data_IF_579202433998
#
_entry.id   IF_579202433998
#
_cell.length_a   1.000
_cell.length_b   1.000
_cell.length_c   1.000
_cell.angle_alpha   90.00
_cell.angle_beta   90.00
_cell.angle_gamma   90.00
#
_symmetry.space_group_name_H-M   'P 1'
#
loop_
_entity.id
_entity.type
_entity.pdbx_description
1 polymer ?
#
# COMPACT_ATOMS: atom_id res chain seq x y z
N UNK A 1 20.38 64.44 0.50
CA UNK A 1 19.65 63.73 1.29
C UNK A 1 19.48 62.11 0.91
N UNK A 2 20.33 61.08 0.86
CA UNK A 2 20.40 59.94 0.17
C UNK A 2 19.44 58.82 0.98
N UNK A 3 18.23 58.59 0.35
CA UNK A 3 17.56 58.00 1.06
C UNK A 3 17.73 56.16 1.45
N UNK A 4 18.26 55.59 2.88
CA UNK A 4 18.42 54.39 2.71
C UNK A 4 16.75 53.61 2.18
N UNK A 5 17.16 52.97 1.27
CA UNK A 5 16.10 51.66 1.07
C UNK A 5 16.09 50.97 2.03
N UNK A 6 15.38 50.55 2.78
CA UNK A 6 15.57 49.25 3.30
C UNK A 6 15.30 47.87 2.65
N UNK A 7 16.45 46.76 2.76
CA UNK A 7 16.11 46.00 2.00
C UNK A 7 14.91 45.32 2.71
N UNK A 8 13.81 44.71 1.13
CA UNK A 8 12.79 43.55 1.54
C UNK A 8 13.21 42.83 2.73
N UNK A 9 12.75 42.37 3.95
CA UNK A 9 12.96 41.41 4.30
C UNK A 9 12.18 40.26 3.73
N UNK A 10 13.24 38.77 3.98
CA UNK A 10 12.94 38.17 3.55
C UNK A 10 11.81 37.06 3.68
N UNK A 11 10.54 37.17 3.07
CA UNK A 11 9.69 35.86 3.79
C UNK A 11 9.70 35.11 4.66
N UNK A 12 9.84 35.23 5.81
CA UNK A 12 9.91 34.18 6.68
C UNK A 12 8.61 33.02 6.56
N UNK A 13 9.04 31.91 5.43
CA UNK A 13 7.85 31.26 5.38
C UNK A 13 8.12 29.88 6.87
N UNK A 14 7.18 30.82 8.25
CA UNK A 14 6.83 30.42 9.14
C UNK A 14 5.59 28.54 8.62
N UNK A 15 6.37 27.74 8.56
CA UNK A 15 5.43 26.52 8.36
C UNK A 15 4.94 26.10 9.74
N UNK A 16 3.24 26.37 10.13
CA UNK A 16 3.04 25.78 11.51
C UNK A 16 3.04 24.69 12.04
N UNK A 17 3.65 24.62 13.19
CA UNK A 17 3.40 22.95 13.70
C UNK A 17 3.35 22.84 15.20
N UNK A 18 2.60 22.02 15.70
CA UNK A 18 2.29 21.41 16.82
C UNK A 18 3.37 19.66 17.19
N UNK A 19 3.75 20.13 18.47
CA UNK A 19 4.17 18.78 19.35
C UNK A 19 3.22 18.01 20.10
N UNK A 20 3.06 17.33 20.15
CA UNK A 20 2.05 15.99 20.68
C UNK A 20 2.90 14.85 21.69
N UNK A 21 3.23 15.06 22.86
CA UNK A 21 4.03 14.19 23.59
C UNK A 21 3.24 13.38 24.29
N UNK A 22 3.17 12.05 23.78
CA UNK A 22 2.36 10.85 24.71
C UNK A 22 2.73 10.65 26.30
N UNK A 23 1.70 9.96 26.53
CA UNK A 23 1.67 10.53 28.75
C UNK A 23 2.91 9.47 28.95
N UNK A 24 3.68 8.78 27.77
CA UNK A 24 4.93 8.13 28.28
C UNK A 24 6.14 8.44 28.00
N UNK A 25 6.44 9.41 27.11
CA UNK A 25 7.43 10.18 26.86
C UNK A 25 8.33 10.52 27.85
N UNK A 26 9.51 10.94 27.54
CA UNK A 26 10.82 11.66 28.12
C UNK A 26 10.13 12.78 28.69
N UNK A 27 11.21 13.43 29.68
CA UNK A 27 10.49 14.53 30.42
C UNK A 27 11.09 15.54 29.35
N UNK A 28 12.04 15.68 28.64
CA UNK A 28 12.41 16.30 27.60
C UNK A 28 11.84 16.30 26.80
N UNK A 29 11.34 15.53 25.78
CA UNK A 29 9.84 15.82 24.88
C UNK A 29 8.82 16.26 25.58
N UNK A 30 8.23 16.46 27.09
CA UNK A 30 6.82 16.62 26.99
C UNK A 30 7.57 18.02 27.55
N UNK A 31 8.29 18.25 28.04
CA UNK A 31 8.57 19.73 28.49
C UNK A 31 8.63 21.12 27.09
N UNK A 32 9.06 20.15 25.72
CA UNK A 32 8.69 20.79 24.37
C UNK A 32 7.50 20.73 23.73
N UNK A 33 6.81 20.07 24.32
CA UNK A 33 5.39 19.60 23.67
C UNK A 33 4.71 20.58 23.81
N UNK A 34 3.60 21.42 22.72
CA UNK A 34 2.54 22.31 22.90
C UNK A 34 1.47 21.24 23.43
N UNK A 35 1.00 19.95 23.33
CA UNK A 35 0.23 19.10 23.87
C UNK A 35 0.71 18.17 24.55
N UNK A 36 0.13 17.42 25.82
CA UNK A 36 0.53 16.42 26.49
C UNK A 36 -0.56 15.63 26.64
N UNK A 37 -0.66 14.14 25.88
CA UNK A 37 -1.19 13.47 26.10
C UNK A 37 -1.53 12.70 27.84
N UNK A 38 -2.59 12.37 28.33
CA UNK A 38 -2.88 11.26 29.26
C UNK A 38 -2.40 10.28 29.19
N UNK A 39 -2.59 9.49 27.85
CA UNK A 39 -2.42 7.96 27.92
C UNK A 39 -3.81 7.60 28.07
N UNK A 40 -5.13 8.28 27.72
CA UNK A 40 -6.23 7.89 26.93
C UNK A 40 -7.16 8.70 26.66
N UNK A 41 -7.63 8.29 25.46
CA UNK A 41 -8.49 8.69 24.08
C UNK A 41 -7.17 9.97 23.45
N UNK A 42 -6.44 10.00 23.34
CA UNK A 42 -5.53 10.46 23.14
C UNK A 42 -5.73 11.41 21.65
N UNK A 43 -7.04 10.82 21.28
CA UNK A 43 -7.39 11.38 19.69
C UNK A 43 -7.69 12.68 20.29
N UNK A 44 -7.97 13.72 21.30
CA UNK A 44 -8.60 14.84 22.02
C UNK A 44 -7.87 15.77 21.44
N UNK A 45 -6.60 15.64 21.99
CA UNK A 45 -5.07 16.40 22.40
C UNK A 45 -4.19 15.90 20.69
N UNK A 46 -4.49 15.37 19.84
CA UNK A 46 -4.36 15.52 18.86
C UNK A 46 -5.32 16.04 17.60
N UNK A 47 -6.74 15.99 17.85
CA UNK A 47 -7.88 16.40 16.90
C UNK A 47 -7.62 18.09 17.06
N UNK A 48 -7.05 18.61 18.67
CA UNK A 48 -6.80 19.69 19.15
C UNK A 48 -5.98 20.12 18.27
N UNK A 49 -4.17 19.64 17.88
CA UNK A 49 -3.07 20.08 17.76
C UNK A 49 -3.43 20.15 16.25
N UNK A 50 -4.23 19.34 15.16
CA UNK A 50 -4.58 18.97 14.00
C UNK A 50 -5.57 20.40 13.68
N UNK A 51 -6.73 20.57 14.65
CA UNK A 51 -7.11 21.81 14.54
C UNK A 51 -6.48 23.34 14.28
N UNK A 52 -5.34 23.18 15.35
CA UNK A 52 -4.42 24.13 15.23
C UNK A 52 -3.99 24.59 14.39
N UNK A 53 -3.13 23.47 13.67
CA UNK A 53 -2.05 23.53 12.41
C UNK A 53 -2.58 24.04 11.27
N UNK A 54 -4.50 23.15 10.93
CA UNK A 54 -5.18 23.81 10.21
C UNK A 54 -5.56 25.26 9.75
N UNK A 55 -5.59 25.92 11.34
CA UNK A 55 -6.26 27.07 11.41
C UNK A 55 -5.17 28.32 11.34
N UNK A 56 -3.92 27.74 10.87
CA UNK A 56 -3.08 28.65 10.76
C UNK A 56 -2.51 28.04 9.21
N UNK A 57 -3.11 28.00 8.14
CA UNK A 57 -2.97 27.08 7.06
C UNK A 57 -2.36 25.81 6.75
N UNK A 58 -2.36 25.01 7.54
CA UNK A 58 -1.91 23.53 7.40
C UNK A 58 -0.53 23.45 7.81
N UNK A 59 0.32 22.57 7.64
CA UNK A 59 1.79 22.19 8.50
C UNK A 59 2.08 21.15 8.87
N UNK A 60 2.94 20.89 10.20
CA UNK A 60 3.48 19.66 10.91
C UNK A 60 2.77 19.52 11.72
N UNK A 61 2.64 18.24 12.22
CA UNK A 61 2.01 17.49 13.62
C UNK A 61 3.08 16.58 14.02
N UNK A 62 3.87 16.91 14.49
CA UNK A 62 5.11 15.93 15.60
C UNK A 62 4.68 14.92 16.30
N UNK A 63 4.32 14.01 16.50
CA UNK A 63 4.17 12.79 17.70
C UNK A 63 5.74 12.72 18.06
N UNK A 64 5.96 12.78 19.55
CA UNK A 64 7.43 12.33 19.91
C UNK A 64 6.97 10.95 20.29
N UNK A 65 7.88 9.96 21.03
CA UNK A 65 8.53 8.94 21.31
C UNK A 65 7.15 8.84 21.91
N UNK A 66 6.88 7.70 22.14
CA UNK A 66 5.90 7.34 23.43
C UNK A 66 4.27 6.34 22.74
N UNK A 67 3.53 6.43 23.73
CA UNK A 67 2.14 5.43 22.94
C UNK A 67 1.04 6.61 23.47
N UNK A 68 0.11 6.33 21.81
CA UNK A 68 -0.87 7.46 21.72
C UNK A 68 -2.38 6.64 21.87
N UNK A 69 -3.07 6.57 22.45
CA UNK A 69 -3.79 5.71 22.89
C UNK A 69 -5.41 6.00 22.34
N UNK A 70 -5.37 5.43 20.97
CA UNK A 70 -7.17 6.23 20.23
C UNK A 70 -7.62 5.23 20.49
N UNK A 71 -9.18 5.90 21.00
CA UNK A 71 -10.59 5.00 21.28
C UNK A 71 -11.15 5.69 20.53
N UNK A 72 -11.03 6.32 19.69
CA UNK A 72 -12.23 7.01 18.90
C UNK A 72 -11.82 7.74 17.34
N UNK A 73 -12.67 7.08 16.22
CA UNK A 73 -11.74 8.05 14.92
C UNK A 73 -11.03 9.21 15.15
N UNK A 74 -10.19 9.12 14.46
CA UNK A 74 -9.02 10.29 14.82
C UNK A 74 -9.27 10.48 13.12
N UNK A 75 -9.73 12.19 12.91
CA UNK A 75 -9.58 12.32 11.60
C UNK A 75 -8.34 13.44 11.49
N UNK A 76 -7.70 13.62 10.26
CA UNK A 76 -6.21 14.70 9.75
C UNK A 76 -6.54 14.60 8.85
N UNK A 77 -6.72 16.17 8.25
CA UNK A 77 -6.68 16.52 7.14
C UNK A 77 -5.61 18.37 7.20
N UNK A 78 -5.00 18.07 5.17
CA UNK A 78 -4.37 18.85 5.22
C UNK A 78 -2.85 19.19 6.08
N UNK A 79 -2.71 17.95 6.50
CA UNK A 79 -1.47 17.82 7.68
C UNK A 79 -0.12 16.51 7.05
N UNK A 80 0.70 17.18 7.64
CA UNK A 80 1.99 16.57 7.61
C UNK A 80 2.40 16.16 9.06
N UNK A 81 1.65 14.19 9.21
CA UNK A 81 1.97 13.91 10.75
C UNK A 81 3.52 12.97 10.51
N UNK A 82 4.03 13.19 11.83
CA UNK A 82 5.58 13.17 11.58
C UNK A 82 5.58 12.18 12.82
N UNK A 83 6.44 11.31 13.16
CA UNK A 83 6.83 10.48 14.22
C UNK A 83 8.13 10.90 14.35
N UNK A 84 8.43 10.56 15.78
CA UNK A 84 10.00 10.46 16.29
C UNK A 84 10.81 9.18 15.57
N UNK A 85 9.95 8.67 15.35
CA UNK A 85 10.75 7.07 14.68
C UNK A 85 9.56 5.94 15.20
N UNK A 86 9.76 4.07 14.72
CA UNK A 86 9.35 3.25 15.39
C UNK A 86 8.82 3.32 16.75
N UNK A 87 8.88 4.25 17.96
CA UNK A 87 9.26 4.25 19.18
C UNK A 87 7.48 5.02 19.34
N UNK A 88 7.42 5.98 18.28
CA UNK A 88 5.96 6.53 18.12
C UNK A 88 4.72 5.71 17.80
N UNK A 89 4.31 5.13 19.08
CA UNK A 89 3.03 4.31 18.80
C UNK A 89 1.67 4.57 18.70
N UNK A 90 0.89 4.31 17.47
CA UNK A 90 -0.70 5.13 17.53
C UNK A 90 -0.92 3.34 17.82
N UNK A 91 -1.65 3.14 19.18
CA UNK A 91 -2.70 1.95 19.58
C UNK A 91 -3.92 2.67 19.50
N UNK A 92 -4.82 1.85 18.22
CA UNK A 92 -6.44 2.37 18.20
C UNK A 92 -7.58 0.89 18.38
N UNK A 93 -8.23 1.67 18.90
CA UNK A 93 -9.24 0.45 19.14
C UNK A 93 -10.62 0.98 18.94
N UNK A 94 -10.58 1.97 18.27
CA UNK A 94 -12.51 2.16 17.43
C UNK A 94 -12.96 0.95 16.75
N UNK A 95 -13.72 0.45 16.77
CA UNK A 95 -14.29 -0.57 15.83
C UNK A 95 -15.49 0.26 14.53
N UNK A 96 -14.43 0.34 13.51
CA UNK A 96 -14.56 1.15 12.70
C UNK A 96 -13.77 1.76 11.51
N UNK A 97 -13.72 2.73 11.44
CA UNK A 97 -12.23 3.51 10.61
C UNK A 97 -11.25 4.11 12.05
N UNK A 98 -10.21 3.53 11.87
CA UNK A 98 -9.41 4.01 13.01
C UNK A 98 -9.21 5.83 12.75
N UNK A 99 -8.30 5.81 11.59
CA UNK A 99 -7.98 7.44 11.28
C UNK A 99 -8.35 7.22 9.80
N UNK A 100 -9.12 8.92 9.46
CA UNK A 100 -9.69 9.01 8.36
C UNK A 100 -8.74 9.98 7.94
N UNK A 101 -8.49 10.56 6.62
CA UNK A 101 -7.56 11.32 5.97
C UNK A 101 -8.38 11.55 5.02
N UNK A 102 -8.03 13.09 4.83
CA UNK A 102 -8.92 13.83 3.64
C UNK A 102 -7.46 14.92 3.03
N UNK A 103 -7.72 15.38 2.29
CA UNK A 103 -6.83 17.10 1.31
C UNK A 103 -5.79 16.67 1.22
N UNK A 104 -5.13 17.12 1.34
CA UNK A 104 -3.16 16.80 1.21
C UNK A 104 -2.86 16.06 2.81
N UNK A 105 -2.84 14.83 3.00
CA UNK A 105 -1.91 14.06 4.21
C UNK A 105 -0.80 13.38 3.96
N UNK A 106 0.20 13.52 4.88
CA UNK A 106 1.92 12.78 4.85
C UNK A 106 1.23 12.07 5.78
N UNK A 107 1.71 11.07 6.46
CA UNK A 107 1.93 10.22 7.33
C UNK A 107 3.43 9.65 7.41
N UNK A 108 4.20 10.02 8.96
CA UNK A 108 5.63 9.33 8.41
C UNK A 108 6.62 8.92 9.84
N UNK A 109 6.98 8.04 9.50
CA UNK A 109 8.14 7.52 11.04
C UNK A 109 7.59 7.01 12.04
N UNK A 110 6.31 6.07 12.08
CA UNK A 110 5.82 6.13 13.44
C UNK A 110 5.30 4.38 12.83
N UNK A 111 4.66 4.02 14.34
CA UNK A 111 3.91 2.96 14.43
C UNK A 111 2.55 3.07 14.66
N UNK A 112 1.74 2.06 13.70
CA UNK A 112 0.18 2.37 13.66
C UNK A 112 -0.06 0.43 14.28
N UNK A 113 -0.30 0.44 15.24
CA UNK A 113 -0.73 -1.03 15.74
C UNK A 113 -2.17 -0.77 16.48
N UNK A 114 -3.57 -1.82 15.87
CA UNK A 114 -4.91 -1.88 15.63
C UNK A 114 -4.70 -3.27 17.09
N UNK A 115 -5.36 -2.46 17.99
CA UNK A 115 -6.14 -3.97 18.83
C UNK A 115 -7.46 -4.23 19.24
N UNK A 116 -8.11 -3.78 18.09
CA UNK A 116 -9.92 -4.16 18.36
C UNK A 116 -9.73 -4.87 17.03
N UNK A 117 -11.14 -6.17 17.48
CA UNK A 117 -11.34 -7.27 17.16
C UNK A 117 -12.46 -7.07 15.85
N UNK A 118 -12.98 -5.80 15.89
CA UNK A 118 -14.30 -5.59 14.71
C UNK A 118 -13.87 -4.39 13.81
N UNK A 119 -13.22 -4.51 13.16
CA UNK A 119 -12.53 -3.80 12.54
C UNK A 119 -12.35 -3.46 10.59
N UNK A 120 -13.44 -2.47 10.13
CA UNK A 120 -13.28 -2.24 8.72
C UNK A 120 -11.91 -1.04 8.25
N UNK A 121 -11.32 0.13 8.72
CA UNK A 121 -10.07 0.45 8.42
C UNK A 121 -9.21 0.93 9.42
N UNK A 122 -7.66 0.55 9.25
CA UNK A 122 -6.93 0.70 9.82
C UNK A 122 -6.63 2.64 9.23
N UNK A 123 -6.83 2.86 8.00
CA UNK A 123 -6.38 4.24 7.14
C UNK A 123 -7.10 4.45 6.32
N UNK A 124 -8.15 4.75 6.17
CA UNK A 124 -9.15 5.76 5.43
C UNK A 124 -8.75 7.07 4.63
N UNK A 125 -8.79 7.24 3.12
CA UNK A 125 -8.53 8.31 2.26
C UNK A 125 -9.25 8.55 1.61
N UNK A 126 -9.45 9.91 1.78
CA UNK A 126 -10.53 10.54 0.13
C UNK A 126 -9.66 11.69 -0.41
N UNK A 127 -8.57 12.12 0.12
CA UNK A 127 -8.10 12.77 -0.53
C UNK A 127 -6.44 12.11 -1.18
N UNK A 128 -5.46 13.26 -1.16
CA UNK A 128 -4.03 12.82 -1.32
C UNK A 128 -3.40 12.20 -0.44
N UNK A 129 -3.10 10.73 0.04
CA UNK A 129 -2.15 10.24 0.71
C UNK A 129 -1.01 9.47 0.60
N UNK A 130 0.57 10.01 1.04
CA UNK A 130 1.56 9.50 1.47
C UNK A 130 1.99 8.95 2.65
N UNK A 131 2.36 7.95 2.96
CA UNK A 131 2.63 6.52 3.74
C UNK A 131 4.52 6.25 3.51
N UNK A 132 5.22 6.86 4.17
CA UNK A 132 6.96 6.99 4.01
C UNK A 132 7.39 6.12 5.89
N UNK A 133 7.71 5.14 5.74
CA UNK A 133 8.46 4.33 6.97
C UNK A 133 7.40 4.07 7.92
N UNK A 134 6.30 4.03 7.54
CA UNK A 134 5.15 3.74 8.67
C UNK A 134 5.22 2.16 8.41
N UNK A 135 5.53 1.61 9.94
CA UNK A 135 4.46 0.35 10.25
C UNK A 135 2.82 -0.07 10.88
N UNK A 136 1.76 -0.32 9.61
CA UNK A 136 0.92 -0.96 10.09
C UNK A 136 0.53 -2.45 10.50
N UNK A 137 0.03 -2.70 11.69
CA UNK A 137 -0.24 -4.38 11.95
C UNK A 137 -1.35 -3.96 12.40
N UNK A 138 -1.84 -5.16 12.75
CA UNK A 138 -3.23 -5.52 13.56
C UNK A 138 -3.89 -6.46 13.44
N UNK A 139 -5.06 -6.72 14.79
CA UNK A 139 -5.87 -8.52 14.20
C UNK A 139 -7.17 -8.17 14.09
N UNK A 140 -7.65 -9.19 13.25
CA UNK A 140 -8.63 -9.31 13.02
C UNK A 140 -9.53 -7.95 11.42
N UNK A 141 -9.03 -8.01 10.70
CA UNK A 141 -8.86 -6.24 9.79
C UNK A 141 -10.14 -6.91 8.69
N UNK A 142 -10.56 -5.74 7.93
CA UNK A 142 -11.10 -5.92 6.62
C UNK A 142 -9.99 -5.74 6.08
N UNK A 143 -9.87 -3.93 6.18
CA UNK A 143 -8.82 -3.27 5.36
C UNK A 143 -7.65 -2.74 6.14
N UNK A 144 -6.40 -2.56 5.71
CA UNK A 144 -5.43 -2.04 6.39
C UNK A 144 -5.34 -0.29 5.84
N UNK A 145 -4.78 -0.27 4.08
CA UNK A 145 -5.47 0.87 3.99
C UNK A 145 -6.39 1.19 2.72
N UNK A 146 -7.37 2.23 2.72
CA UNK A 146 -7.91 2.00 2.17
C UNK A 146 -8.46 3.54 1.10
N UNK A 147 -7.97 3.58 0.41
CA UNK A 147 -7.87 5.27 -0.80
C UNK A 147 -9.37 5.28 -1.57
N UNK A 148 -10.18 5.78 -1.01
CA UNK A 148 -11.52 6.59 -1.63
C UNK A 148 -11.38 7.13 -2.22
N UNK A 149 -11.13 7.17 -4.02
CA UNK A 149 -11.38 8.56 -4.93
C UNK A 149 -10.13 9.26 -5.13
N UNK A 150 -9.14 8.97 -3.75
CA UNK A 150 -8.11 9.80 -3.67
C UNK A 150 -7.13 10.04 -5.46
N UNK A 151 -6.67 11.12 -5.53
CA UNK A 151 -5.97 11.28 -6.72
C UNK A 151 -4.69 10.87 -6.74
N UNK A 152 -4.11 10.93 -5.49
CA UNK A 152 -2.46 10.28 -5.44
C UNK A 152 -2.40 9.39 -4.49
N UNK A 153 -2.36 8.14 -4.65
CA UNK A 153 -1.93 7.60 -3.04
C UNK A 153 -0.49 6.93 -3.29
N UNK A 154 0.09 7.41 -2.40
CA UNK A 154 1.92 6.63 -2.22
C UNK A 154 2.08 5.74 -1.15
N UNK A 155 2.49 4.90 -1.00
CA UNK A 155 3.37 4.33 -0.34
C UNK A 155 4.64 3.58 0.22
N UNK A 156 5.65 4.28 0.96
CA UNK A 156 6.88 3.51 0.69
C UNK A 156 6.88 2.95 2.16
N UNK A 157 6.21 1.74 2.97
CA UNK A 157 6.42 1.55 4.03
C UNK A 157 6.46 -0.11 4.27
N UNK A 158 6.55 -0.31 5.47
CA UNK A 158 6.17 -2.16 5.79
C UNK A 158 4.53 -2.13 6.79
N UNK A 159 4.47 -3.15 6.04
CA UNK A 159 2.83 -3.12 6.08
C UNK A 159 2.46 -4.82 6.10
N UNK A 160 2.32 -5.15 7.68
CA UNK A 160 2.03 -6.53 8.35
C UNK A 160 0.51 -6.40 8.59
N UNK A 161 0.17 -7.82 8.10
CA UNK A 161 -1.36 -8.46 8.36
C UNK A 161 -1.10 -9.26 8.99
N UNK A 162 -1.92 -8.87 10.02
CA UNK A 162 -1.69 -9.61 11.25
C UNK A 162 -2.73 -11.09 10.92
N UNK A 163 -2.30 -12.37 12.08
CA UNK A 163 -3.19 -13.29 11.76
C UNK A 163 -4.56 -12.96 12.65
N UNK A 164 -5.64 -13.49 11.78
CA UNK A 164 -7.28 -12.95 12.15
C UNK A 164 -7.58 -14.18 11.38
N UNK A 165 -8.62 -14.47 12.25
CA UNK A 165 -9.57 -15.78 12.61
C UNK A 165 -10.21 -15.82 11.38
N UNK A 166 -11.45 -15.02 10.89
CA UNK A 166 -12.21 -14.70 10.36
C UNK A 166 -12.96 -14.12 9.66
N UNK A 167 -12.28 -12.78 8.84
CA UNK A 167 -12.73 -12.01 7.70
C UNK A 167 -11.63 -11.69 6.56
N UNK A 168 -12.42 -10.93 5.58
CA UNK A 168 -11.83 -10.71 3.90
C UNK A 168 -10.65 -9.58 4.48
N UNK A 169 -9.56 -10.52 4.81
CA UNK A 169 -8.51 -9.05 5.06
C UNK A 169 -7.88 -8.81 4.11
N UNK A 170 -7.70 -7.31 3.39
CA UNK A 170 -7.12 -6.90 2.45
C UNK A 170 -6.06 -6.18 2.91
N UNK A 171 -5.04 -6.03 2.32
CA UNK A 171 -3.56 -4.72 2.32
C UNK A 171 -4.47 -3.79 1.82
N UNK A 172 -4.10 -3.68 0.88
CA UNK A 172 -4.16 -2.02 -0.15
C UNK A 172 -4.70 -2.02 -0.55
N UNK A 173 -6.36 -1.55 -0.53
CA UNK A 173 -7.12 -0.85 -1.54
C UNK A 173 -7.23 0.05 -2.04
N UNK A 174 -7.67 0.36 -3.40
CA UNK A 174 -7.64 1.73 -3.83
C UNK A 174 -8.59 1.96 -5.12
N UNK A 175 -8.86 3.04 -5.42
CA UNK A 175 -9.83 3.24 -6.66
C UNK A 175 -9.66 4.88 -7.03
N UNK A 176 -8.36 4.89 -6.18
CA UNK A 176 -7.42 6.25 -7.17
C UNK A 176 -5.78 5.51 -7.93
N UNK A 177 -5.16 6.34 -7.99
CA UNK A 177 -3.49 5.96 -9.20
C UNK A 177 -2.96 5.67 -7.76
N UNK A 178 -2.37 4.33 -7.68
CA UNK A 178 -1.55 3.76 -6.95
C UNK A 178 0.02 3.74 -7.19
N UNK A 179 0.70 4.08 -6.22
CA UNK A 179 1.99 3.86 -5.96
C UNK A 179 2.51 3.24 -5.15
N UNK A 180 3.54 1.89 -4.97
CA UNK A 180 4.02 1.07 -4.02
C UNK A 180 4.90 1.10 -4.16
N UNK A 181 5.91 1.34 -3.54
CA UNK A 181 7.47 1.59 -3.68
C UNK A 181 8.18 0.78 -2.19
N UNK A 182 9.03 -0.08 -2.39
CA UNK A 182 10.41 -0.81 -1.15
C UNK A 182 9.75 -0.89 -0.15
N UNK A 183 7.93 -1.72 -0.04
CA UNK A 183 7.53 -2.06 0.91
C UNK A 183 7.35 -3.14 1.48
N UNK A 184 6.92 -3.72 2.61
CA UNK A 184 7.55 -5.39 3.04
C UNK A 184 5.60 -5.74 3.38
N UNK A 185 5.01 -6.58 2.63
CA UNK A 185 3.98 -6.66 3.06
C UNK A 185 4.04 -8.01 3.59
N UNK A 186 3.35 -8.74 4.83
CA UNK A 186 3.51 -10.03 5.26
C UNK A 186 2.30 -10.22 5.57
N UNK A 187 1.75 -11.21 5.69
CA UNK A 187 0.38 -11.78 6.32
C UNK A 187 0.73 -13.44 6.71
N UNK A 188 0.28 -14.08 7.54
CA UNK A 188 -0.41 -15.22 8.38
C UNK A 188 -1.65 -15.65 8.45
N UNK A 189 -2.08 -16.68 8.16
CA UNK A 189 -3.51 -16.99 8.77
C UNK A 189 -4.87 -17.81 7.65
N UNK A 190 -5.69 -18.53 8.29
CA UNK A 190 -6.75 -19.35 7.62
C UNK A 190 -7.31 -18.70 6.97
N UNK A 191 -7.86 -19.20 5.90
CA UNK A 191 -8.82 -19.06 4.97
C UNK A 191 -10.03 -17.88 4.46
N UNK A 192 -10.41 -17.56 3.53
CA UNK A 192 -11.12 -16.51 2.84
C UNK A 192 -10.61 -14.58 2.70
N UNK A 193 -9.08 -14.73 2.73
CA UNK A 193 -8.98 -12.91 2.84
C UNK A 193 -8.04 -12.99 1.11
N UNK A 194 -8.63 -11.87 1.18
CA UNK A 194 -8.34 -11.21 -0.66
C UNK A 194 -6.89 -10.26 0.06
N UNK A 195 -5.88 -11.17 0.42
CA UNK A 195 -4.43 -10.24 0.70
C UNK A 195 -4.05 -9.28 0.37
N UNK A 196 -2.96 -8.96 0.23
CA UNK A 196 -1.65 -7.69 -0.41
C UNK A 196 -2.65 -6.54 -1.35
N UNK A 197 -2.12 -6.25 -2.58
CA UNK A 197 -2.63 -5.19 -2.47
C UNK A 197 -3.93 -5.01 -4.14
N UNK A 198 -4.68 -4.72 -3.74
CA UNK A 198 -6.61 -4.30 -4.70
C UNK A 198 -6.30 -2.87 -5.52
N UNK A 199 -6.47 -2.88 -6.48
CA UNK A 199 -6.59 -1.71 -7.30
C UNK A 199 -7.51 -2.03 -7.95
N UNK A 200 -8.80 -1.00 -7.78
CA UNK A 200 -10.30 -1.50 -8.60
C UNK A 200 -10.38 0.36 -9.60
N UNK A 201 -10.07 0.32 -10.60
CA UNK A 201 -10.74 1.53 -10.90
C UNK A 201 -10.51 1.42 -12.64
N UNK A 202 -11.16 2.41 -13.06
CA UNK A 202 -10.83 2.28 -14.71
C UNK A 202 -9.81 3.69 -14.82
N UNK A 203 -8.94 3.67 -15.62
CA UNK A 203 -7.87 4.93 -16.37
C UNK A 203 -7.34 5.21 -15.43
N UNK A 204 -6.56 4.41 -14.18
CA UNK A 204 -5.68 5.00 -13.15
C UNK A 204 -4.38 4.60 -13.35
N UNK A 205 -3.38 4.59 -12.65
CA UNK A 205 -1.89 4.44 -12.99
C UNK A 205 -1.88 3.80 -12.17
N UNK A 206 -0.92 2.67 -11.60
CA UNK A 206 -0.74 1.64 -11.04
C UNK A 206 1.22 1.76 -11.08
N UNK A 207 1.61 1.97 -10.45
CA UNK A 207 3.11 1.80 -10.07
C UNK A 207 3.70 0.58 -8.50
N UNK A 208 3.78 -0.55 -8.88
CA UNK A 208 4.25 -1.31 -7.61
C UNK A 208 5.89 -2.06 -7.99
N UNK A 209 6.54 -1.26 -7.41
CA UNK A 209 8.18 -1.62 -7.43
C UNK A 209 9.21 -1.62 -6.14
N UNK A 210 9.75 -2.77 -6.87
CA UNK A 210 10.58 -2.59 -5.40
C UNK A 210 9.96 -3.64 -3.85
N UNK A 211 8.77 -4.45 -3.92
CA UNK A 211 8.05 -4.89 -3.00
C UNK A 211 8.26 -5.95 -2.09
N UNK A 212 8.46 -6.43 -1.20
CA UNK A 212 8.56 -8.11 -0.79
C UNK A 212 7.17 -7.84 -0.03
N UNK A 213 6.77 -9.48 -0.95
CA UNK A 213 5.19 -10.25 -0.40
C UNK A 213 5.09 -11.32 -0.10
N UNK A 214 5.13 -11.38 1.39
CA UNK A 214 5.45 -12.91 2.07
C UNK A 214 3.85 -13.21 2.87
N UNK A 215 3.00 -14.02 1.63
CA UNK A 215 1.86 -14.15 1.96
C UNK A 215 1.25 -15.36 2.14
N UNK A 216 1.39 -15.72 3.41
CA UNK A 216 1.25 -17.46 3.78
C UNK A 216 -0.71 -17.36 3.78
N UNK A 217 -1.54 -17.88 2.85
CA UNK A 217 -2.44 -17.99 2.80
C UNK A 217 -3.13 -19.66 2.56
N UNK A 218 -3.98 -19.99 3.07
CA UNK A 218 -4.96 -21.56 3.18
C UNK A 218 -5.65 -21.68 2.39
N UNK A 219 -6.24 -20.75 1.72
CA UNK A 219 -7.28 -20.57 1.10
C UNK A 219 -7.83 -21.32 -0.12
N UNK A 220 -8.49 -22.01 -0.49
CA UNK A 220 -8.90 -22.69 -1.69
C UNK A 220 -9.42 -22.13 -2.57
N UNK A 221 -10.30 -20.94 -2.67
CA UNK A 221 -11.58 -19.95 -3.44
C UNK A 221 -11.01 -18.82 -3.59
N UNK A 222 -10.31 -18.26 -2.89
CA UNK A 222 -9.96 -16.46 -2.73
C UNK A 222 -9.26 -15.91 -4.13
N UNK A 223 -10.01 -15.81 -4.72
CA UNK A 223 -9.48 -14.61 -6.21
C UNK A 223 -8.67 -13.40 -5.48
N UNK A 224 -7.59 -13.02 -5.68
CA UNK A 224 -7.17 -11.57 -5.38
C UNK A 224 -6.22 -11.85 -3.95
N UNK A 225 -5.23 -12.52 -4.08
CA UNK A 225 -4.17 -12.41 -3.30
C UNK A 225 -2.82 -12.06 -3.84
N UNK A 226 -1.88 -11.49 -3.54
CA UNK A 226 -0.49 -11.04 -3.83
C UNK A 226 -1.10 -9.54 -4.72
N UNK A 227 -1.16 -9.40 -5.66
CA UNK A 227 -1.11 -8.25 -6.12
C UNK A 227 -2.67 -8.67 -7.48
N UNK A 228 -3.65 -7.76 -6.85
CA UNK A 228 -4.97 -7.46 -7.76
C UNK A 228 -5.44 -6.02 -8.35
N UNK A 229 -4.90 -6.27 -9.84
CA UNK A 229 -5.59 -4.67 -10.38
C UNK A 229 -6.12 -5.44 -11.30
N UNK A 230 -7.50 -4.59 -11.01
CA UNK A 230 -9.10 -4.35 -12.00
C UNK A 230 -8.80 -3.25 -12.46
N UNK A 231 -8.35 -3.06 -13.48
CA UNK A 231 -8.07 -1.69 -14.07
C UNK A 231 -8.29 -1.19 -15.99
N UNK A 232 -9.62 -1.35 -16.03
CA UNK A 232 -10.10 -1.65 -17.30
C UNK A 232 -9.43 -0.99 -18.64
N UNK A 233 -8.36 0.13 -18.36
CA UNK A 233 -7.82 1.10 -19.24
C UNK A 233 -6.65 2.31 -18.70
N UNK A 234 -6.13 1.44 -17.64
CA UNK A 234 -5.02 2.19 -16.89
C UNK A 234 -3.62 1.78 -17.66
N UNK A 235 -2.61 2.13 -17.39
CA UNK A 235 -0.98 1.81 -17.85
C UNK A 235 -0.37 1.33 -16.24
N UNK A 236 -0.18 -0.13 -16.14
CA UNK A 236 0.42 -0.39 -15.07
C UNK A 236 2.02 -1.19 -15.04
N UNK A 237 2.85 -0.75 -14.08
CA UNK A 237 4.11 -1.04 -13.55
C UNK A 237 4.47 -1.82 -12.76
N UNK A 238 4.44 -3.33 -12.93
CA UNK A 238 4.94 -4.36 -12.57
C UNK A 238 6.38 -4.13 -11.94
N UNK A 239 7.30 -3.94 -11.15
CA UNK A 239 8.84 -4.48 -11.63
C UNK A 239 9.53 -4.58 -10.24
N UNK A 240 10.90 -5.09 -10.18
CA UNK A 240 11.47 -5.34 -8.88
C UNK A 240 10.90 -6.66 -7.94
N UNK A 241 9.87 -6.88 -8.10
CA UNK A 241 8.93 -7.77 -6.57
C UNK A 241 9.07 -8.98 -6.32
N UNK A 242 9.54 -9.39 -5.34
CA UNK A 242 9.40 -10.67 -4.72
C UNK A 242 8.13 -11.48 -4.12
N UNK A 243 7.43 -11.98 -5.00
CA UNK A 243 6.13 -12.55 -3.85
C UNK A 243 6.39 -14.21 -3.66
N UNK A 244 6.31 -14.36 -2.30
CA UNK A 244 7.19 -15.75 -2.17
C UNK A 244 5.52 -16.24 -1.08
N UNK A 245 5.64 -17.71 -1.02
CA UNK A 245 4.93 -18.28 -0.22
C UNK A 245 2.92 -17.93 -0.73
N UNK A 246 2.76 -17.86 -1.85
CA UNK A 246 1.29 -17.71 -2.08
C UNK A 246 0.48 -18.43 -2.61
N UNK A 247 -0.46 -18.76 -2.29
CA UNK A 247 -1.29 -20.14 -2.56
C UNK A 247 -2.14 -19.42 -3.78
N UNK A 248 -2.18 -18.05 -4.12
CA UNK A 248 -2.97 -17.58 -5.27
C UNK A 248 -1.90 -15.98 -5.72
N UNK A 249 -0.46 -16.22 -6.17
CA UNK A 249 0.55 -15.34 -6.26
C UNK A 249 -0.18 -14.03 -7.01
N UNK A 250 -1.07 -13.59 -7.58
CA UNK A 250 -1.13 -12.82 -8.61
C UNK A 250 -2.33 -12.89 -9.62
N UNK A 251 -3.75 -12.43 -9.52
CA UNK A 251 -4.55 -12.14 -10.51
C UNK A 251 -4.68 -10.62 -10.53
N UNK A 252 -4.57 -10.43 -12.60
CA UNK A 252 -4.59 -9.52 -12.99
C UNK A 252 -5.70 -9.27 -14.34
N UNK A 253 -6.70 -8.91 -13.86
CA UNK A 253 -7.91 -8.61 -14.55
C UNK A 253 -8.10 -7.26 -15.61
N UNK A 254 -8.49 -7.23 -16.80
CA UNK A 254 -8.38 -5.56 -17.06
C UNK A 254 -8.89 -6.04 -18.61
N UNK A 255 -10.12 -5.53 -19.04
CA UNK A 255 -10.32 -5.34 -20.49
C UNK A 255 -9.49 -4.20 -20.88
N UNK A 256 -8.58 -3.51 -21.91
CA UNK A 256 -7.47 -2.88 -22.83
C UNK A 256 -6.62 -1.95 -21.45
N UNK A 257 -6.30 -2.58 -20.65
CA UNK A 257 -4.60 -1.81 -20.14
C UNK A 257 -3.55 -2.55 -20.48
N UNK A 258 -2.41 -1.51 -20.31
CA UNK A 258 -1.10 -2.56 -20.58
C UNK A 258 0.01 -2.70 -19.74
N UNK A 259 0.24 -3.67 -19.32
CA UNK A 259 1.02 -4.33 -17.94
C UNK A 259 2.49 -4.22 -18.26
N UNK A 260 3.41 -3.70 -17.85
CA UNK A 260 4.50 -4.02 -17.79
C UNK A 260 4.78 -4.74 -16.54
N UNK A 261 5.51 -6.07 -16.77
CA UNK A 261 5.64 -6.85 -15.43
C UNK A 261 7.27 -7.23 -16.14
N UNK A 262 8.24 -6.73 -14.70
CA UNK A 262 9.87 -6.55 -15.29
C UNK A 262 10.21 -7.27 -14.34
N UNK A 263 10.93 -7.91 -14.04
CA UNK A 263 12.47 -8.60 -13.22
C UNK A 263 11.59 -8.92 -11.60
N UNK A 264 10.46 -9.25 -11.57
CA UNK A 264 9.92 -9.88 -10.55
C UNK A 264 10.39 -11.52 -10.80
N UNK A 265 10.26 -11.83 -9.48
CA UNK A 265 10.22 -13.60 -8.51
C UNK A 265 9.19 -13.71 -7.77
N UNK A 266 8.33 -14.59 -8.97
CA UNK A 266 6.86 -14.93 -8.19
C UNK A 266 7.49 -16.62 -7.97
N UNK A 267 7.27 -17.05 -6.42
CA UNK A 267 7.32 -18.30 -5.92
C UNK A 267 5.76 -18.80 -5.66
N UNK A 268 5.00 -19.20 -6.37
CA UNK A 268 3.82 -19.62 -6.05
C UNK A 268 3.81 -21.48 -6.20
N UNK A 269 2.65 -21.51 -5.30
CA UNK A 269 2.46 -22.94 -4.85
C UNK A 269 1.10 -23.53 -5.86
N UNK A 270 0.84 -22.15 -6.85
CA UNK A 270 -0.10 -21.75 -7.49
C UNK A 270 -0.27 -21.42 -9.05
N UNK A 271 -1.13 -21.20 -9.93
CA UNK A 271 -0.79 -20.57 -10.89
C UNK A 271 -0.67 -18.89 -10.95
N UNK A 272 -0.04 -18.00 -11.08
CA UNK A 272 -0.31 -16.65 -11.70
C UNK A 272 -1.28 -16.83 -12.79
N UNK A 273 -2.92 -15.88 -12.46
CA UNK A 273 -3.60 -15.81 -13.50
C UNK A 273 -3.53 -14.89 -14.01
N UNK A 274 -3.84 -15.00 -15.32
CA UNK A 274 -3.96 -13.50 -16.93
C UNK A 274 -5.67 -14.00 -17.20
N UNK A 275 -6.23 -12.68 -16.92
CA UNK A 275 -7.67 -12.85 -17.67
C UNK A 275 -8.08 -11.75 -18.63
N UNK A 276 -6.38 -11.16 -18.62
CA UNK A 276 -6.84 -9.39 -19.89
C UNK A 276 -5.90 -9.57 -20.67
N UNK A 277 -6.31 -8.80 -21.36
CA UNK A 277 -5.42 -7.80 -22.85
C UNK A 277 -4.10 -7.67 -22.61
N UNK A 278 -2.96 -6.95 -23.05
CA UNK A 278 -1.79 -7.55 -23.36
C UNK A 278 -0.72 -7.08 -22.34
N UNK A 279 -0.08 -8.15 -22.62
CA UNK A 279 0.99 -8.44 -20.91
C UNK A 279 2.51 -8.70 -21.70
N UNK A 280 3.17 -7.99 -21.32
CA UNK A 280 4.55 -7.83 -21.57
C UNK A 280 5.32 -8.30 -20.14
N UNK A 281 5.83 -9.66 -20.30
CA UNK A 281 7.33 -10.03 -19.48
C UNK A 281 8.55 -10.10 -19.52
N UNK A 282 9.03 -9.21 -18.92
CA UNK A 282 10.44 -8.82 -19.26
C UNK A 282 11.34 -9.64 -17.76
N UNK A 283 12.61 -10.58 -18.45
CA UNK A 283 12.95 -11.00 -17.07
C UNK A 283 12.36 -11.37 -15.74
N UNK A 284 11.47 -12.39 -15.99
CA UNK A 284 10.68 -12.99 -14.82
C UNK A 284 11.20 -13.91 -14.55
N UNK A 285 10.77 -14.79 -13.14
CA UNK A 285 11.17 -15.87 -12.65
C UNK A 285 9.75 -15.92 -11.83
N UNK A 286 8.84 -17.49 -12.93
CA UNK A 286 7.10 -17.57 -12.51
C UNK A 286 7.42 -19.33 -12.22
N UNK A 287 6.65 -19.44 -11.23
CA UNK A 287 7.08 -20.98 -10.94
C UNK A 287 5.97 -21.79 -11.42
N UNK A 288 4.34 -20.60 -11.60
CA UNK A 288 3.77 -21.26 -12.76
C UNK A 288 2.69 -20.54 -12.99
N UNK A 289 2.73 -20.37 -14.45
CA UNK A 289 2.09 -19.15 -15.22
C UNK A 289 0.52 -19.71 -15.39
N UNK A 290 -0.60 -19.63 -15.49
CA UNK A 290 -2.05 -19.26 -16.20
C UNK A 290 -2.49 -18.72 -17.21
N UNK A 291 -2.72 -18.72 -18.53
CA UNK A 291 -2.89 -17.40 -19.12
C UNK A 291 -4.19 -18.10 -19.32
N UNK A 292 -5.27 -17.40 -19.05
CA UNK A 292 -7.02 -17.61 -19.66
C UNK A 292 -7.60 -16.65 -20.79
N UNK A 293 -7.53 -16.01 -20.54
CA UNK A 293 -7.29 -15.29 -21.64
C UNK A 293 -6.66 -14.17 -22.62
N UNK A 294 -6.34 -13.43 -23.49
CA UNK A 294 -5.32 -12.16 -23.77
C UNK A 294 -4.09 -12.87 -24.29
N UNK A 295 -3.17 -11.77 -24.95
CA UNK A 295 -2.12 -11.70 -25.55
C UNK A 295 -0.73 -11.84 -24.35
N UNK A 296 -0.06 -12.30 -24.79
CA UNK A 296 0.98 -12.30 -23.85
C UNK A 296 2.54 -12.03 -24.42
N UNK A 297 3.46 -11.49 -24.57
CA UNK A 297 5.07 -10.96 -24.93
C UNK A 297 5.70 -11.56 -23.48
N UNK A 298 6.41 -12.62 -23.92
CA UNK A 298 7.56 -13.10 -22.91
C UNK A 298 8.56 -12.83 -23.81
N UNK A 299 9.50 -12.30 -22.85
CA UNK A 299 10.63 -11.21 -23.79
C UNK A 299 11.76 -11.64 -22.71
N UNK A 300 12.96 -11.61 -22.95
CA UNK A 300 14.40 -11.54 -22.21
C UNK A 300 14.07 -13.56 -21.30
N UNK A 301 15.00 -13.24 -20.18
CA UNK A 301 15.27 -14.24 -19.38
C UNK A 301 14.12 -14.37 -18.66
N UNK A 302 12.45 -15.16 -18.85
CA UNK A 302 11.60 -15.50 -18.61
C UNK A 302 11.93 -16.50 -17.89
N UNK A 303 12.24 -17.50 -17.14
CA UNK A 303 12.02 -18.64 -16.36
C UNK A 303 10.58 -19.00 -16.15
N UNK A 304 10.16 -19.71 -16.72
CA UNK A 304 8.96 -21.05 -16.06
C UNK A 304 8.97 -22.39 -15.99
N UNK A 305 8.46 -22.53 -14.78
CA UNK A 305 8.57 -24.17 -14.59
C UNK A 305 7.09 -25.11 -15.34
N UNK A 306 6.38 -24.30 -15.25
CA UNK A 306 4.89 -24.57 -15.94
C UNK A 306 4.23 -23.75 -16.40
N UNK A 307 3.98 -23.45 -17.72
CA UNK A 307 2.77 -22.63 -18.31
C UNK A 307 1.40 -23.37 -19.13
N UNK A 308 0.54 -23.06 -18.31
CA UNK A 308 -0.35 -23.72 -18.86
C UNK A 308 -1.65 -22.67 -19.90
N UNK A 309 -1.55 -22.86 -21.13
CA UNK A 309 -2.81 -21.67 -21.95
C UNK A 309 -4.28 -22.64 -22.31
N UNK A 310 -5.16 -21.91 -21.81
CA UNK A 310 -6.43 -22.07 -21.15
C UNK A 310 -7.14 -21.20 -22.42
N UNK A 311 -6.78 -19.89 -22.50
CA UNK A 311 -7.38 -19.13 -24.07
C UNK A 311 -6.36 -18.35 -23.91
N UNK A 312 -6.31 -17.62 -25.21
CA UNK A 312 -5.60 -16.55 -25.64
C UNK A 312 -4.35 -16.52 -26.33
N UNK A 313 -3.41 -16.24 -26.64
CA UNK A 313 -1.81 -16.09 -27.67
C UNK A 313 -0.96 -15.90 -26.50
N UNK A 314 0.27 -16.45 -26.67
CA UNK A 314 1.63 -16.57 -26.11
C UNK A 314 2.51 -16.06 -27.11
N UNK A 315 3.41 -15.31 -27.07
CA UNK A 315 4.87 -14.93 -27.95
C UNK A 315 5.85 -14.84 -27.01
N UNK A 316 6.29 -15.72 -27.58
CA UNK A 316 8.11 -16.06 -26.87
C UNK A 316 9.06 -15.16 -27.76
N UNK A 317 9.56 -14.14 -27.08
CA UNK A 317 10.57 -13.90 -28.09
C UNK A 317 11.79 -13.76 -27.19
N UNK A 318 12.21 -15.42 -26.18
CA UNK A 318 13.05 -16.01 -25.41
C UNK A 318 13.50 -17.35 -26.04
N UNK A 319 15.03 -17.56 -25.82
CA UNK A 319 15.47 -18.96 -26.16
C UNK A 319 15.24 -20.27 -25.88
N UNK A 320 14.25 -20.33 -24.21
CA UNK A 320 13.99 -21.19 -23.48
C UNK A 320 12.58 -21.35 -23.54
N UNK A 321 11.55 -22.50 -23.99
CA UNK A 321 10.43 -22.54 -24.23
C UNK A 321 10.11 -23.51 -22.96
N UNK A 322 9.51 -23.04 -21.85
CA UNK A 322 9.07 -23.54 -20.53
C UNK A 322 8.20 -25.35 -20.95
N UNK A 323 8.25 -25.86 -20.03
CA UNK A 323 7.17 -26.72 -20.27
C UNK A 323 5.70 -26.47 -20.62
N UNK A 324 4.94 -26.41 -21.20
CA UNK A 324 3.53 -26.28 -21.79
C UNK A 324 3.07 -27.72 -21.86
N UNK A 325 1.68 -27.12 -21.04
CA UNK A 325 0.06 -28.04 -20.91
C UNK A 325 -0.81 -27.85 -21.92
N UNK A 326 -1.77 -27.89 -22.65
CA UNK A 326 -2.71 -27.54 -23.53
C UNK A 326 -2.52 -27.56 -24.81
N UNK A 327 -3.53 -27.31 -25.41
CA UNK A 327 -3.61 -26.71 -26.79
C UNK A 327 -2.77 -25.53 -27.49
N UNK A 328 -2.32 -25.19 -27.47
CA UNK A 328 -1.72 -23.52 -27.46
C UNK A 328 -1.94 -23.49 -29.06
N UNK A 329 -2.09 -21.79 -29.26
CA UNK A 329 -1.53 -21.69 -30.63
C UNK A 329 -0.13 -20.88 -30.26
N UNK A 330 1.10 -21.37 -30.24
CA UNK A 330 2.17 -20.68 -30.13
C UNK A 330 2.66 -19.90 -31.62
N UNK A 331 2.38 -18.57 -31.03
CA UNK A 331 2.75 -17.47 -33.13
C UNK A 331 3.83 -17.42 -33.25
N UNK A 332 4.93 -18.21 -33.39
CA UNK A 332 6.05 -17.87 -33.72
C UNK A 332 7.35 -17.36 -32.33
N UNK A 333 8.41 -17.83 -33.00
CA UNK A 333 9.41 -16.91 -32.14
C UNK A 333 9.75 -16.14 -32.88
N UNK A 334 9.73 -14.63 -32.69
CA UNK A 334 10.09 -13.64 -32.66
C UNK A 334 12.11 -13.70 -32.68
N UNK A 335 12.80 -14.04 -33.79
CA UNK A 335 14.33 -14.26 -33.39
C UNK A 335 14.82 -12.36 -33.47
#
# INVERSE_FOLDING_TARGET
>A
MLGYITPPTKPKYYMPYRVVAASDASDESKKKAHYICDGSHDEEEIAQAVADINSAGGGILFLTEGSFNIHNQLNISDVEVVGSGPNTKIYTRYSGTNIRTSGNVRIENLSIYCISKNINYHVENTGKLKIYGVSISGYNQQYYVYNNGGDLFFINSKIHFGSGYKYTSYGIYSTGNLYVFNSMFTSGGDNYSKRGIQQFSSNKVVFIISNYFDIDSYSTYASGEGIYIDNNNGKNIICNNIVGRNLYSTSTFSRGAYYLISDNIFIASRPIYIYSSNFYFYNNVLSYLQVVSGNIWMYGNCLNDRLEIKGGNVYLGTNKIPSISGKPKIIGSIL
#
